data_IF_836181487767
#
_entry.id   IF_836181487767
#
_cell.length_a   1.000
_cell.length_b   1.000
_cell.length_c   1.000
_cell.angle_alpha   90.00
_cell.angle_beta   90.00
_cell.angle_gamma   90.00
#
_symmetry.space_group_name_H-M   'P 1'
#
loop_
_entity.id
_entity.type
_entity.pdbx_description
1 polymer ?
#
# COMPACT_ATOMS: atom_id res chain seq x y z
N UNK A 1 48.92 -28.11 -47.95
CA UNK A 1 47.48 -28.61 -47.53
C UNK A 1 47.40 -27.72 -46.13
N UNK A 2 46.70 -26.66 -46.09
CA UNK A 2 45.99 -25.75 -44.83
C UNK A 2 45.21 -26.51 -44.44
N UNK A 3 45.00 -26.58 -42.87
CA UNK A 3 43.92 -27.45 -42.37
C UNK A 3 43.09 -26.14 -41.92
N UNK A 4 41.69 -25.98 -42.23
CA UNK A 4 40.85 -25.44 -42.29
C UNK A 4 40.35 -25.66 -40.52
N UNK A 5 40.53 -24.64 -39.79
CA UNK A 5 39.59 -25.01 -38.48
C UNK A 5 38.11 -24.34 -38.63
N UNK A 6 37.31 -25.02 -38.45
CA UNK A 6 36.09 -24.41 -38.63
C UNK A 6 35.64 -23.99 -36.93
N UNK A 7 35.32 -22.90 -36.78
CA UNK A 7 34.46 -22.49 -35.48
C UNK A 7 33.49 -22.44 -35.59
N UNK A 8 32.77 -23.39 -34.46
CA UNK A 8 31.37 -23.69 -34.19
C UNK A 8 30.84 -22.22 -33.25
N UNK A 9 30.19 -21.13 -33.23
CA UNK A 9 29.44 -20.34 -32.89
C UNK A 9 28.29 -21.06 -32.04
N UNK A 10 28.51 -21.49 -30.97
CA UNK A 10 27.27 -21.85 -29.95
C UNK A 10 26.43 -20.35 -29.47
N UNK A 11 25.35 -20.61 -30.22
CA UNK A 11 23.90 -19.33 -29.95
C UNK A 11 23.26 -19.95 -28.87
N UNK A 12 24.02 -18.84 -27.79
CA UNK A 12 23.08 -19.21 -26.17
C UNK A 12 21.83 -18.45 -26.59
N UNK A 13 20.84 -19.23 -26.40
CA UNK A 13 18.80 -18.93 -26.82
C UNK A 13 18.81 -18.19 -25.08
N UNK A 14 19.18 -17.09 -24.92
CA UNK A 14 18.12 -16.26 -23.73
C UNK A 14 16.94 -16.58 -23.99
N UNK A 15 16.32 -17.58 -23.46
CA UNK A 15 14.75 -17.24 -23.07
C UNK A 15 14.62 -16.75 -22.03
N UNK A 16 13.98 -15.75 -22.28
CA UNK A 16 13.74 -14.02 -22.58
C UNK A 16 12.37 -14.85 -21.16
N UNK A 17 12.63 -14.74 -20.07
CA UNK A 17 11.31 -14.60 -18.70
C UNK A 17 10.26 -13.82 -19.08
N UNK A 18 9.21 -13.94 -19.94
CA UNK A 18 8.06 -13.06 -20.18
C UNK A 18 8.21 -11.99 -19.36
N UNK A 19 7.91 -10.40 -19.39
CA UNK A 19 7.90 -10.05 -18.33
C UNK A 19 6.10 -9.73 -17.91
N UNK A 20 5.42 -10.70 -18.61
CA UNK A 20 4.18 -11.15 -18.62
C UNK A 20 3.55 -11.57 -16.93
N UNK A 21 4.73 -12.24 -16.04
CA UNK A 21 4.26 -12.66 -15.12
C UNK A 21 3.51 -12.11 -13.88
N UNK A 22 4.56 -10.53 -14.11
CA UNK A 22 4.11 -9.81 -12.96
C UNK A 22 2.76 -8.86 -13.09
N UNK A 23 2.34 -8.98 -14.40
CA UNK A 23 1.42 -7.73 -14.65
C UNK A 23 -0.25 -8.50 -13.94
N UNK A 24 -0.07 -9.60 -14.28
CA UNK A 24 -1.27 -10.35 -13.61
C UNK A 24 -1.76 -10.40 -12.01
N UNK A 25 -0.49 -9.77 -11.09
CA UNK A 25 -0.99 -9.95 -9.72
C UNK A 25 -1.19 -8.70 -9.11
N UNK A 26 -1.49 -8.81 -7.76
CA UNK A 26 -1.92 -7.64 -6.82
C UNK A 26 -1.12 -8.05 -5.40
N UNK A 27 0.19 -8.02 -5.30
CA UNK A 27 0.79 -9.08 -4.18
C UNK A 27 0.85 -8.45 -2.86
N UNK A 28 0.54 -6.87 -2.87
CA UNK A 28 0.77 -6.23 -1.53
C UNK A 28 -0.17 -4.99 -1.62
N UNK A 29 -0.44 -4.55 -0.65
CA UNK A 29 -0.91 -2.89 -0.60
C UNK A 29 -0.55 -2.31 -1.63
N UNK A 30 -0.81 -1.20 -2.29
CA UNK A 30 -1.09 -0.39 -3.35
C UNK A 30 0.16 -1.31 -4.60
N UNK A 31 -0.32 -2.82 -4.78
CA UNK A 31 -0.25 -3.71 -5.99
C UNK A 31 1.37 -3.78 -6.40
N UNK A 32 1.82 -4.12 -7.26
CA UNK A 32 3.51 -5.11 -7.69
C UNK A 32 4.11 -3.37 -7.17
N UNK A 33 4.31 -2.91 -7.52
CA UNK A 33 5.03 -1.58 -7.16
C UNK A 33 5.15 -0.65 -6.03
N UNK A 34 4.19 -1.09 -4.83
CA UNK A 34 3.22 -0.14 -3.98
C UNK A 34 3.26 0.83 -4.15
N UNK A 35 2.98 1.27 -5.32
CA UNK A 35 2.55 3.08 -5.75
C UNK A 35 0.97 3.17 -5.87
N UNK A 36 0.09 1.88 -6.12
CA UNK A 36 -1.68 1.77 -6.84
C UNK A 36 -1.09 1.69 -8.02
N UNK A 37 0.11 1.66 -9.00
CA UNK A 37 -0.48 1.61 -10.47
C UNK A 37 -0.30 -0.36 -10.70
N UNK A 38 -1.23 -0.35 -11.58
CA UNK A 38 -1.11 -1.77 -12.67
C UNK A 38 -0.93 -1.27 -14.10
N UNK A 39 -0.22 -2.30 -14.40
CA UNK A 39 -0.19 -2.26 -16.26
C UNK A 39 -1.20 -2.70 -16.67
N UNK A 40 -2.66 -3.62 -16.02
CA UNK A 40 -3.42 -3.99 -16.83
C UNK A 40 -4.32 -3.53 -17.55
N UNK A 41 -5.04 -3.74 -18.30
CA UNK A 41 -5.94 -3.13 -19.48
C UNK A 41 -7.20 -4.04 -19.50
N UNK A 42 -8.13 -3.41 -20.35
CA UNK A 42 -9.61 -3.66 -20.04
C UNK A 42 -10.09 -3.91 -19.03
N UNK A 43 -10.25 -2.96 -18.50
CA UNK A 43 -10.86 -3.00 -16.78
C UNK A 43 -11.83 -2.65 -16.91
N UNK A 44 -12.97 -2.86 -16.08
CA UNK A 44 -14.37 -2.50 -15.98
C UNK A 44 -14.66 -1.10 -15.44
N UNK A 45 -15.36 -0.65 -16.70
CA UNK A 45 -15.58 1.00 -16.32
C UNK A 45 -17.02 1.01 -15.53
N UNK A 46 -17.88 0.31 -16.03
CA UNK A 46 -19.49 0.04 -15.54
C UNK A 46 -19.59 -1.18 -14.56
N UNK A 47 -20.34 -0.61 -13.04
CA UNK A 47 -20.72 -1.91 -12.73
C UNK A 47 -21.69 -1.66 -11.82
N UNK A 48 -22.88 -2.68 -11.42
CA UNK A 48 -23.75 -2.25 -10.14
C UNK A 48 -23.33 -3.33 -8.71
N UNK A 49 -24.62 -3.41 -8.23
CA UNK A 49 -24.50 -4.70 -7.28
C UNK A 49 -25.05 -5.94 -8.40
N UNK A 50 -25.33 -6.10 -9.28
CA UNK A 50 -25.95 -7.38 -9.73
C UNK A 50 -25.13 -7.45 -11.66
N UNK A 51 -24.60 -5.84 -12.06
CA UNK A 51 -24.35 -5.86 -13.73
C UNK A 51 -22.57 -6.37 -13.32
N UNK A 52 -21.77 -7.10 -14.32
CA UNK A 52 -20.33 -6.91 -14.29
C UNK A 52 -19.67 -7.45 -12.86
N UNK A 53 -20.71 -8.32 -11.95
CA UNK A 53 -20.08 -9.08 -11.12
C UNK A 53 -19.73 -10.18 -11.26
N UNK A 54 -18.44 -10.72 -11.21
CA UNK A 54 -18.01 -12.20 -11.44
C UNK A 54 -18.48 -13.17 -9.77
N UNK A 55 -18.31 -12.85 -8.59
CA UNK A 55 -18.73 -12.98 -7.41
C UNK A 55 -18.88 -11.81 -6.92
N UNK A 56 -19.48 -12.62 -5.60
CA UNK A 56 -19.97 -11.43 -4.40
C UNK A 56 -19.50 -12.66 -3.12
N UNK A 57 -18.76 -12.73 -2.45
CA UNK A 57 -18.30 -13.39 -0.90
C UNK A 57 -18.29 -12.40 0.18
N UNK A 58 -19.62 -12.82 0.90
CA UNK A 58 -19.99 -12.72 1.66
C UNK A 58 -18.87 -12.10 2.91
N UNK A 59 -18.66 -10.99 4.03
CA UNK A 59 -17.69 -11.18 4.70
C UNK A 59 -18.61 -10.64 6.59
N UNK A 60 -17.94 -11.28 7.58
CA UNK A 60 -18.51 -11.35 8.77
C UNK A 60 -18.48 -10.10 9.67
N UNK A 61 -17.16 -9.01 9.08
CA UNK A 61 -17.49 -7.95 9.46
C UNK A 61 -16.24 -7.13 8.59
N UNK A 62 -16.30 -5.56 8.93
CA UNK A 62 -15.93 -4.42 8.17
C UNK A 62 -14.34 -4.65 8.45
N UNK A 63 -12.88 -3.93 7.69
CA UNK A 63 -12.11 -3.66 7.63
C UNK A 63 -11.46 -2.66 6.61
N UNK A 64 -10.31 -2.46 7.05
CA UNK A 64 -9.75 -1.59 6.27
C UNK A 64 -8.66 -2.34 5.03
N UNK A 65 -8.66 -3.76 5.35
CA UNK A 65 -7.40 -4.89 4.68
C UNK A 65 -7.99 -4.55 3.21
N UNK A 66 -6.88 -4.35 2.58
CA UNK A 66 -7.23 -4.67 0.73
C UNK A 66 -6.55 -6.10 0.68
N UNK A 67 -7.65 -6.41 -0.52
CA UNK A 67 -7.43 -7.73 -1.16
C UNK A 67 -5.91 -7.90 -1.81
N UNK A 68 -5.18 -8.96 -1.46
CA UNK A 68 -3.97 -9.10 -2.63
C UNK A 68 -4.50 -10.45 -2.91
N UNK A 69 -3.62 -10.32 -4.37
CA UNK A 69 -3.83 -11.50 -5.22
C UNK A 69 -2.64 -12.21 -6.18
N UNK A 70 -3.09 -13.27 -5.92
CA UNK A 70 -1.56 -13.84 -6.76
C UNK A 70 -2.31 -15.15 -7.67
N UNK A 71 -1.83 -14.90 -8.98
CA UNK A 71 -2.50 -15.94 -9.58
C UNK A 71 -3.83 -16.75 -9.55
N UNK A 72 -4.30 -17.77 -8.81
CA UNK A 72 -5.87 -18.34 -9.05
C UNK A 72 -5.96 -17.98 -7.31
N UNK A 73 -5.66 -17.38 -6.58
CA UNK A 73 -5.78 -17.14 -5.00
C UNK A 73 -5.87 -15.95 -4.68
N UNK A 74 -6.68 -15.37 -3.68
CA UNK A 74 -7.02 -13.74 -3.26
C UNK A 74 -6.48 -14.37 -1.46
N UNK A 75 -5.85 -13.30 -0.83
CA UNK A 75 -5.67 -13.44 0.16
C UNK A 75 -6.10 -12.19 1.36
N UNK A 76 -6.80 -12.56 2.07
CA UNK A 76 -7.42 -11.08 3.25
C UNK A 76 -7.43 -11.53 4.23
N UNK A 77 -7.16 -10.20 5.50
CA UNK A 77 -7.30 -10.18 6.67
C UNK A 77 -8.75 -10.26 6.86
N UNK A 78 -9.31 -11.21 7.94
CA UNK A 78 -10.94 -11.11 8.34
C UNK A 78 -10.85 -10.77 9.43
N UNK A 79 -11.90 -9.89 9.88
CA UNK A 79 -12.64 -10.28 11.05
C UNK A 79 -13.74 -11.27 11.41
N UNK A 80 -13.28 -12.41 12.40
CA UNK A 80 -14.60 -13.22 12.68
C UNK A 80 -14.33 -13.62 13.90
N UNK A 81 -16.10 -13.31 14.85
CA UNK A 81 -15.88 -13.76 16.18
C UNK A 81 -15.00 -12.96 17.18
N UNK A 82 -14.74 -11.73 17.18
CA UNK A 82 -13.26 -11.17 17.89
C UNK A 82 -12.13 -11.62 17.98
N UNK A 83 -11.86 -12.42 16.76
CA UNK A 83 -10.48 -12.80 16.49
C UNK A 83 -10.45 -12.92 14.99
N UNK A 84 -9.32 -12.46 14.49
CA UNK A 84 -8.22 -12.06 13.03
C UNK A 84 -8.28 -13.40 12.78
N UNK A 85 -8.41 -13.78 11.49
CA UNK A 85 -7.75 -14.57 10.58
C UNK A 85 -7.14 -14.11 9.36
N UNK A 86 -6.33 -14.76 8.49
CA UNK A 86 -6.20 -14.68 6.93
C UNK A 86 -7.02 -15.62 6.46
N UNK A 87 -7.79 -15.27 5.42
CA UNK A 87 -8.73 -16.29 4.68
C UNK A 87 -7.98 -16.21 2.96
N UNK A 88 -7.67 -17.53 2.28
CA UNK A 88 -7.42 -17.49 1.15
C UNK A 88 -8.76 -18.13 0.38
N UNK A 89 -8.80 -17.17 -0.48
CA UNK A 89 -10.07 -17.38 -1.26
C UNK A 89 -9.56 -17.87 -2.88
N UNK A 90 -10.40 -18.87 -3.49
CA UNK A 90 -10.57 -19.42 -4.74
C UNK A 90 -10.99 -18.15 -5.66
N UNK A 91 -9.93 -17.75 -6.56
CA UNK A 91 -10.04 -16.16 -7.33
C UNK A 91 -11.45 -16.29 -8.89
N UNK A 92 -11.61 -17.89 -9.42
CA UNK A 92 -12.53 -17.93 -9.61
C UNK A 92 -13.78 -18.06 -9.50
N UNK A 93 -14.19 -18.02 -7.98
CA UNK A 93 -15.42 -18.66 -7.33
C UNK A 93 -15.58 -17.79 -6.52
N UNK A 94 -14.59 -17.21 -5.91
CA UNK A 94 -14.71 -16.20 -4.58
C UNK A 94 -15.41 -17.51 -3.24
N UNK A 95 -14.96 -18.15 -3.35
CA UNK A 95 -14.90 -19.28 -1.93
C UNK A 95 -13.66 -19.24 -1.33
N UNK A 96 -13.56 -19.51 -0.46
CA UNK A 96 -12.50 -19.63 0.71
C UNK A 96 -11.87 -21.16 0.60
N UNK A 97 -11.20 -20.99 0.27
CA UNK A 97 -10.07 -22.06 0.13
C UNK A 97 -9.82 -22.88 1.56
N UNK A 98 -8.88 -21.83 2.50
CA UNK A 98 -8.89 -21.93 3.97
C UNK A 98 -8.86 -20.64 4.72
N UNK A 99 -9.35 -21.11 6.06
CA UNK A 99 -8.76 -19.66 6.81
C UNK A 99 -8.05 -20.33 7.90
N UNK A 100 -7.50 -19.15 8.37
CA UNK A 100 -6.04 -19.31 9.59
C UNK A 100 -6.28 -18.41 10.73
N UNK A 101 -6.58 -18.59 11.93
CA UNK A 101 -6.53 -18.24 13.19
C UNK A 101 -4.99 -17.34 13.22
N UNK A 102 -5.00 -15.92 13.40
CA UNK A 102 -4.13 -14.85 13.28
C UNK A 102 -3.80 -14.87 14.77
N UNK A 103 -4.87 -13.86 15.72
CA UNK A 103 -5.06 -13.68 16.73
C UNK A 103 -6.46 -13.45 17.35
N UNK A 104 -6.29 -13.47 18.32
CA UNK A 104 -7.53 -12.75 19.08
C UNK A 104 -7.40 -11.25 19.47
N UNK A 105 -8.47 -10.88 19.79
CA UNK A 105 -8.45 -9.19 20.45
C UNK A 105 -8.67 -8.68 19.29
N UNK A 106 -9.91 -8.83 18.63
CA UNK A 106 -10.07 -7.79 17.18
C UNK A 106 -10.92 -6.97 18.06
N UNK A 107 -10.16 -5.58 18.60
CA UNK A 107 -10.59 -3.95 18.80
C UNK A 107 -11.07 -3.13 17.13
N UNK A 108 -11.99 -2.94 17.60
CA UNK A 108 -12.60 -1.71 16.40
C UNK A 108 -12.69 -0.80 17.02
N UNK A 109 -11.90 0.26 16.35
CA UNK A 109 -11.43 1.63 16.51
C UNK A 109 -12.83 2.55 15.88
N UNK A 110 -12.63 4.28 15.12
CA UNK A 110 -13.44 4.72 14.81
C UNK A 110 -13.52 3.98 13.12
N UNK A 111 -12.12 3.84 12.72
CA UNK A 111 -11.96 3.87 11.32
C UNK A 111 -10.85 2.92 11.26
N UNK A 112 -10.95 2.00 12.11
CA UNK A 112 -10.06 0.89 11.59
C UNK A 112 -10.59 -0.27 12.87
N UNK A 113 -9.66 -1.23 12.37
CA UNK A 113 -9.70 -2.79 13.66
C UNK A 113 -7.99 -3.26 13.41
N UNK A 114 -8.31 -4.31 14.06
CA UNK A 114 -7.09 -5.03 14.33
C UNK A 114 -6.89 -5.91 13.27
N UNK A 115 -7.49 -6.63 11.95
CA UNK A 115 -7.49 -6.55 10.78
C UNK A 115 -6.91 -5.51 10.34
N UNK A 116 -6.90 -4.57 9.70
CA UNK A 116 -6.58 -3.70 9.10
C UNK A 116 -5.27 -3.90 8.27
N UNK A 117 -4.08 -4.24 8.30
CA UNK A 117 -2.97 -4.58 7.87
C UNK A 117 -3.76 -5.60 6.73
N UNK A 118 -3.28 -5.26 5.34
CA UNK A 118 -2.81 -6.11 4.70
C UNK A 118 -2.26 -6.64 4.23
N UNK A 119 -1.81 -8.19 4.05
CA UNK A 119 -1.10 -9.39 3.60
C UNK A 119 -0.20 -8.81 2.93
N UNK A 120 0.47 -9.59 2.36
CA UNK A 120 1.77 -9.50 0.88
C UNK A 120 1.88 -11.20 1.23
N UNK A 121 2.79 -11.01 -0.68
CA UNK A 121 2.70 -12.31 -1.16
C UNK A 121 3.82 -12.27 -2.12
N UNK A 122 4.69 -13.61 -2.65
CA UNK A 122 5.35 -13.63 -3.56
C UNK A 122 5.49 -14.53 -4.63
N UNK A 123 3.97 -15.32 -4.11
CA UNK A 123 4.10 -16.29 -5.14
C UNK A 123 4.28 -17.83 -4.35
N UNK A 124 5.03 -17.74 -3.62
CA UNK A 124 5.83 -18.92 -2.60
C UNK A 124 5.40 -18.82 -1.31
N UNK A 125 4.96 -17.88 -0.40
CA UNK A 125 4.46 -17.55 0.82
C UNK A 125 3.28 -16.29 1.07
N UNK A 126 2.69 -16.24 2.31
CA UNK A 126 1.78 -15.28 2.41
C UNK A 126 2.53 -14.61 4.01
N UNK A 127 2.55 -13.60 4.20
CA UNK A 127 3.08 -12.99 5.25
C UNK A 127 1.58 -12.32 5.54
N UNK A 128 1.70 -11.97 6.57
CA UNK A 128 0.56 -10.96 7.37
C UNK A 128 1.26 -10.42 8.57
N UNK A 129 0.51 -9.07 9.12
CA UNK A 129 0.64 -8.49 10.42
C UNK A 129 -1.07 -8.20 10.67
N UNK A 130 -1.08 -8.42 11.97
CA UNK A 130 -2.41 -7.46 12.77
C UNK A 130 -1.90 -6.50 13.42
N UNK A 131 -3.01 -6.17 13.66
CA UNK A 131 -2.95 -4.77 14.98
C UNK A 131 -2.67 -5.24 16.19
N UNK A 132 -3.13 -6.55 16.28
CA UNK A 132 -2.52 -6.94 18.11
C UNK A 132 -0.94 -7.03 17.84
N UNK A 133 -0.11 -7.26 16.32
CA UNK A 133 1.12 -7.19 16.53
C UNK A 133 1.40 -8.58 16.51
N UNK A 134 0.39 -9.11 16.21
CA UNK A 134 1.10 -10.75 15.90
C UNK A 134 1.78 -10.91 14.00
N UNK A 135 2.37 -11.21 13.60
CA UNK A 135 3.37 -11.55 12.29
C UNK A 135 3.18 -12.74 11.92
N UNK A 136 2.81 -13.60 11.17
CA UNK A 136 2.90 -14.73 11.02
C UNK A 136 3.24 -14.99 8.59
N UNK A 137 4.20 -16.03 8.78
CA UNK A 137 4.02 -16.91 7.70
C UNK A 137 3.84 -18.24 7.01
N UNK A 138 2.91 -17.80 6.29
CA UNK A 138 2.06 -19.68 5.50
C UNK A 138 2.50 -19.47 4.36
N UNK A 139 2.74 -20.80 4.14
CA UNK A 139 2.23 -21.73 2.40
C UNK A 139 1.49 -21.15 2.01
N UNK A 140 1.35 -21.67 0.63
CA UNK A 140 -0.06 -21.45 0.11
C UNK A 140 -0.99 -22.08 0.52
N UNK A 141 -0.55 -23.38 0.78
CA UNK A 141 -2.05 -24.30 1.33
C UNK A 141 -2.47 -23.89 2.56
N UNK A 142 -1.58 -22.87 3.19
CA UNK A 142 -2.23 -22.43 5.01
C UNK A 142 -1.29 -23.56 5.91
N UNK A 143 -0.53 -23.93 5.26
CA UNK A 143 0.67 -24.22 6.63
C UNK A 143 1.11 -23.22 7.12
N UNK A 144 1.08 -22.86 8.63
CA UNK A 144 2.18 -21.76 9.09
C UNK A 144 3.84 -21.85 9.23
N UNK A 145 3.83 -21.44 8.81
CA UNK A 145 5.66 -21.23 8.37
C UNK A 145 6.79 -21.41 9.66
N UNK A 146 6.42 -19.66 10.15
CA UNK A 146 6.69 -19.48 11.64
C UNK A 146 5.69 -18.27 11.79
N UNK A 147 5.85 -17.76 13.48
CA UNK A 147 4.72 -16.74 13.65
C UNK A 147 5.94 -15.94 14.59
N UNK A 148 5.38 -14.68 15.00
CA UNK A 148 6.47 -13.87 16.08
C UNK A 148 5.05 -13.04 16.83
N UNK A 149 5.28 -12.15 17.83
CA UNK A 149 4.75 -11.50 18.61
C UNK A 149 5.42 -10.20 18.71
N UNK A 150 5.29 -9.60 17.84
CA UNK A 150 6.33 -8.30 17.89
C UNK A 150 6.04 -7.14 18.71
N UNK A 151 4.68 -6.85 19.74
CA UNK A 151 4.40 -6.37 20.80
C UNK A 151 5.47 -6.98 22.01
N UNK A 152 5.46 -8.61 21.85
CA UNK A 152 5.84 -9.06 23.18
C UNK A 152 7.12 -9.04 22.58
N UNK A 153 8.01 -9.11 21.73
CA UNK A 153 9.63 -8.69 21.36
C UNK A 153 10.03 -7.40 21.81
N UNK A 154 9.19 -6.34 21.43
CA UNK A 154 9.87 -4.53 21.01
C UNK A 154 8.64 -4.23 21.89
N UNK A 155 8.28 -4.19 22.73
CA UNK A 155 7.08 -3.36 23.33
C UNK A 155 5.98 -2.85 22.91
N UNK A 156 4.65 -2.39 23.24
CA UNK A 156 3.27 -2.50 23.02
C UNK A 156 3.39 -1.35 21.93
N UNK A 157 2.37 -1.39 21.27
CA UNK A 157 1.96 -0.22 19.90
C UNK A 157 1.32 0.81 20.90
N UNK A 158 1.89 1.94 20.80
CA UNK A 158 1.36 2.93 21.49
C UNK A 158 0.98 4.21 20.99
N UNK A 159 0.17 3.91 19.59
CA UNK A 159 -0.53 4.87 18.32
C UNK A 159 -2.01 4.88 18.90
N UNK A 160 -2.60 6.32 18.83
CA UNK A 160 -3.71 6.99 19.40
C UNK A 160 -5.23 5.78 19.19
N UNK A 161 -4.95 5.26 17.52
CA UNK A 161 -6.31 4.36 16.79
C UNK A 161 -5.75 2.85 16.10
N UNK A 162 -4.76 2.52 17.21
CA UNK A 162 -3.91 1.22 17.05
C UNK A 162 -2.93 0.62 15.91
N UNK A 163 -2.55 -0.13 15.81
CA UNK A 163 -1.75 -0.05 14.58
C UNK A 163 -2.27 -0.89 13.08
N UNK A 164 -2.24 -0.31 12.25
CA UNK A 164 -3.10 -0.37 10.86
C UNK A 164 -1.82 -0.33 9.55
N UNK A 165 -0.56 -0.17 9.86
CA UNK A 165 0.56 -0.37 8.99
C UNK A 165 0.65 -1.66 8.07
N UNK A 166 0.64 -1.93 7.01
CA UNK A 166 1.09 -3.33 6.31
C UNK A 166 2.37 -3.67 6.36
N UNK A 167 2.79 -4.51 6.21
CA UNK A 167 4.22 -5.31 6.24
C UNK A 167 4.67 -4.50 5.04
N UNK A 168 5.59 -4.16 4.31
CA UNK A 168 6.43 -4.04 2.83
C UNK A 168 7.04 -5.28 2.71
N UNK A 169 7.07 -5.96 1.63
CA UNK A 169 7.98 -7.00 0.94
C UNK A 169 8.51 -6.63 0.01
N UNK A 170 9.87 -6.44 -0.04
CA UNK A 170 10.88 -6.78 -1.08
C UNK A 170 12.25 -7.43 -0.60
N UNK A 171 12.38 -8.12 -2.15
CA UNK A 171 13.79 -9.21 -2.70
C UNK A 171 13.19 -10.39 -1.10
N UNK A 172 13.78 -10.74 -0.59
CA UNK A 172 13.75 -11.96 0.57
C UNK A 172 13.52 -11.62 2.19
N UNK A 173 12.54 -9.59 1.99
CA UNK A 173 12.71 -9.12 3.15
C UNK A 173 11.27 -8.68 3.30
N UNK A 174 10.79 -8.73 4.88
CA UNK A 174 9.58 -7.82 4.90
C UNK A 174 10.12 -6.85 5.73
N UNK A 175 9.80 -5.12 5.47
CA UNK A 175 9.77 -4.11 6.48
C UNK A 175 8.21 -3.65 7.04
N UNK A 176 8.54 -3.44 8.42
CA UNK A 176 7.75 -3.44 9.31
C UNK A 176 8.24 -2.05 10.20
N UNK A 177 7.18 -1.02 10.27
CA UNK A 177 7.77 -0.04 11.20
C UNK A 177 6.20 0.27 11.26
N UNK A 178 7.10 0.65 13.73
CA UNK A 178 6.20 1.07 14.43
C UNK A 178 6.57 2.56 14.70
N UNK A 179 5.66 3.47 14.50
CA UNK A 179 5.84 4.70 14.44
C UNK A 179 4.35 5.34 15.41
N UNK A 180 4.58 5.57 16.49
CA UNK A 180 4.13 5.91 18.14
C UNK A 180 4.66 6.86 18.69
N UNK A 181 3.90 7.20 19.57
CA UNK A 181 3.94 8.00 20.95
C UNK A 181 2.80 8.74 21.55
N UNK A 182 2.18 8.62 21.05
CA UNK A 182 0.78 9.32 21.56
C UNK A 182 0.59 8.48 23.42
N UNK A 183 0.61 7.10 23.23
CA UNK A 183 0.35 5.94 24.35
C UNK A 183 1.65 5.55 24.91
N UNK A 184 2.45 5.60 24.50
CA UNK A 184 4.03 5.38 25.42
C UNK A 184 5.02 5.84 24.80
N UNK A 185 6.08 6.42 25.57
CA UNK A 185 7.51 7.17 25.39
C UNK A 185 8.49 6.06 24.66
N UNK A 186 8.17 4.60 24.52
CA UNK A 186 8.96 3.66 24.09
C UNK A 186 9.64 4.18 22.10
N UNK A 187 10.95 4.64 21.70
CA UNK A 187 10.92 4.70 20.64
C UNK A 187 10.39 3.91 19.69
N UNK A 188 10.03 5.09 18.68
CA UNK A 188 9.12 4.49 17.39
C UNK A 188 10.62 3.73 16.55
N UNK A 189 10.01 2.65 15.69
CA UNK A 189 11.16 1.55 15.19
C UNK A 189 11.14 1.31 13.65
N UNK A 190 12.06 0.33 13.19
CA UNK A 190 11.70 -0.15 11.90
C UNK A 190 12.50 -1.27 11.86
N UNK A 191 11.78 -2.61 11.27
CA UNK A 191 12.50 -3.95 11.06
C UNK A 191 12.63 -4.02 9.82
N UNK A 192 13.76 -4.92 9.69
CA UNK A 192 13.90 -5.68 7.92
C UNK A 192 13.70 -7.32 8.91
N UNK A 193 13.15 -8.12 8.31
CA UNK A 193 12.62 -9.46 9.03
C UNK A 193 13.05 -10.32 7.89
N UNK A 194 13.48 -11.09 8.04
CA UNK A 194 13.91 -12.64 6.47
C UNK A 194 12.66 -13.13 6.40
N UNK A 195 12.01 -12.96 5.25
CA UNK A 195 10.32 -13.48 4.86
C UNK A 195 10.88 -15.39 4.94
N UNK A 196 11.78 -15.98 5.03
CA UNK A 196 11.92 -17.09 5.29
C UNK A 196 11.77 -18.05 6.56
N UNK A 197 12.20 -17.33 7.57
CA UNK A 197 12.08 -17.59 8.79
C UNK A 197 11.80 -16.89 9.78
N UNK A 198 11.08 -15.40 9.88
CA UNK A 198 11.19 -14.95 10.36
C UNK A 198 12.18 -13.92 11.45
N UNK A 199 12.82 -13.97 11.28
CA UNK A 199 14.32 -13.50 12.48
C UNK A 199 14.71 -12.02 11.65
N UNK A 200 14.70 -11.37 12.46
CA UNK A 200 15.26 -10.19 12.66
C UNK A 200 16.78 -9.92 11.70
N UNK A 201 16.80 -9.25 10.53
CA UNK A 201 18.16 -8.82 9.68
C UNK A 201 18.53 -7.77 10.88
N UNK A 202 17.53 -6.57 10.74
CA UNK A 202 17.97 -5.36 11.47
C UNK A 202 16.73 -4.71 12.47
N UNK A 203 16.98 -3.74 13.49
CA UNK A 203 15.76 -3.31 13.99
C UNK A 203 16.89 -1.98 13.87
N UNK A 204 15.94 -0.79 13.59
CA UNK A 204 16.45 0.56 14.30
C UNK A 204 15.53 1.83 15.04
N UNK A 205 15.87 1.90 15.16
CA UNK A 205 14.98 3.30 16.03
C UNK A 205 15.57 4.13 15.35
N UNK A 206 13.85 4.72 15.16
CA UNK A 206 13.71 6.86 14.37
C UNK A 206 12.84 7.45 14.85
N UNK A 207 14.06 8.03 15.88
CA UNK A 207 13.87 9.13 16.44
C UNK A 207 13.23 10.20 15.92
N UNK A 208 12.40 11.05 16.76
CA UNK A 208 11.49 12.21 15.92
C UNK A 208 11.35 13.64 17.41
N UNK A 209 11.00 14.43 16.75
CA UNK A 209 10.81 15.67 18.04
C UNK A 209 9.29 15.71 17.69
N UNK A 210 8.63 14.87 17.57
CA UNK A 210 7.58 15.13 17.24
C UNK A 210 6.57 14.61 18.60
N UNK A 211 5.38 15.79 19.09
CA UNK A 211 5.01 15.18 20.50
C UNK A 211 3.67 14.95 20.22
N UNK A 212 2.63 13.97 21.32
CA UNK A 212 1.43 13.71 21.67
C UNK A 212 1.05 12.69 20.50
N UNK A 213 -0.13 13.42 19.89
CA UNK A 213 -0.20 12.42 18.63
C UNK A 213 0.38 12.22 17.50
N UNK A 214 1.17 13.50 17.03
CA UNK A 214 1.84 13.78 15.81
C UNK A 214 2.90 12.59 15.32
N UNK A 215 3.55 12.00 16.64
CA UNK A 215 4.95 10.60 16.37
C UNK A 215 4.10 9.79 15.66
N UNK A 216 2.81 9.35 16.06
CA UNK A 216 2.00 8.35 15.62
C UNK A 216 1.88 8.24 13.81
N UNK A 217 2.04 7.18 13.37
CA UNK A 217 2.08 6.76 11.69
C UNK A 217 1.30 5.57 11.35
N UNK A 218 0.49 5.94 10.33
CA UNK A 218 -0.26 4.54 9.97
C UNK A 218 0.28 3.95 8.43
N UNK A 219 1.28 4.76 7.89
CA UNK A 219 1.76 4.76 6.61
C UNK A 219 2.70 3.35 6.24
N UNK A 220 2.52 2.95 5.03
CA UNK A 220 3.50 1.88 5.02
C UNK A 220 4.64 2.42 4.30
N UNK A 221 5.46 1.95 4.44
CA UNK A 221 6.92 2.57 3.89
C UNK A 221 7.10 1.96 1.95
N UNK A 222 8.03 2.80 1.30
CA UNK A 222 8.39 2.82 -0.15
C UNK A 222 9.87 2.37 -0.01
N UNK A 223 9.94 2.23 -1.35
CA UNK A 223 11.49 1.80 -1.62
C UNK A 223 11.65 2.74 -2.87
N UNK A 224 13.02 3.17 -2.74
CA UNK A 224 13.43 3.61 -3.91
C UNK A 224 14.57 3.03 -4.49
N UNK A 225 14.96 3.66 -5.62
CA UNK A 225 16.20 3.13 -6.06
C UNK A 225 17.23 4.52 -6.71
N UNK A 226 18.22 4.71 -6.05
CA UNK A 226 19.07 5.84 -6.43
C UNK A 226 20.61 5.82 -6.87
N UNK A 227 20.85 5.16 -8.61
CA UNK A 227 21.26 4.92 -8.77
C UNK A 227 21.63 3.17 -8.38
N UNK A 228 22.97 3.02 -7.84
CA UNK A 228 23.34 1.47 -7.34
C UNK A 228 22.62 0.97 -5.38
N UNK A 229 22.09 2.61 -5.60
CA UNK A 229 21.48 2.67 -3.91
C UNK A 229 19.95 2.14 -4.10
N UNK A 230 19.62 1.28 -3.08
CA UNK A 230 18.42 1.10 -2.62
C UNK A 230 17.85 1.75 -0.80
N UNK A 231 16.98 2.29 -1.18
CA UNK A 231 16.34 3.44 0.42
C UNK A 231 15.35 3.36 0.01
N UNK A 232 14.75 2.65 1.80
CA UNK A 232 13.82 2.93 2.15
C UNK A 232 12.97 4.14 2.81
N UNK A 233 11.78 4.95 2.39
CA UNK A 233 11.95 5.56 2.43
C UNK A 233 10.43 5.50 3.70
N UNK A 234 10.55 6.33 4.38
CA UNK A 234 9.35 6.10 5.75
C UNK A 234 8.51 7.57 5.60
N UNK A 235 7.40 8.18 5.70
CA UNK A 235 7.16 9.07 6.22
C UNK A 235 6.23 8.93 7.62
N UNK A 236 6.17 9.57 8.57
CA UNK A 236 5.55 9.68 9.63
C UNK A 236 6.37 10.89 11.24
N UNK A 237 6.03 11.33 12.28
CA UNK A 237 7.09 11.92 13.54
C UNK A 237 7.48 13.26 12.68
N UNK A 238 6.41 13.53 12.21
CA UNK A 238 6.60 15.24 11.26
C UNK A 238 7.84 15.34 9.70
N UNK A 239 8.34 13.78 9.33
CA UNK A 239 9.59 13.96 8.76
C UNK A 239 9.03 12.65 7.46
N UNK A 240 10.16 12.93 6.52
CA UNK A 240 10.55 12.01 5.83
C UNK A 240 11.75 11.89 5.96
N UNK A 241 12.52 10.19 5.86
CA UNK A 241 13.24 9.80 6.33
C UNK A 241 13.55 8.81 4.67
N UNK A 242 15.46 8.76 4.48
CA UNK A 242 15.36 7.62 3.86
C UNK A 242 16.79 6.72 4.62
N UNK A 243 16.44 5.28 4.75
CA UNK A 243 17.14 4.19 5.39
C UNK A 243 17.80 3.57 4.41
N UNK A 244 19.28 3.41 4.34
CA UNK A 244 19.87 2.03 3.85
C UNK A 244 19.03 0.77 3.88
N UNK A 245 18.49 0.04 2.85
CA UNK A 245 17.71 -1.20 3.03
C UNK A 245 18.25 -2.39 3.39
N UNK A 246 20.02 -2.09 3.19
CA UNK A 246 20.98 -3.76 3.88
C UNK A 246 21.02 -3.01 5.25
N UNK A 247 21.52 -2.37 5.73
CA UNK A 247 21.36 -1.92 6.98
C UNK A 247 20.58 -1.27 7.82
N UNK A 248 19.68 -0.56 7.54
CA UNK A 248 18.95 0.52 8.47
C UNK A 248 19.13 1.89 8.28
N UNK A 249 20.60 2.09 8.41
CA UNK A 249 20.90 3.61 8.74
C UNK A 249 20.19 4.35 7.96
N UNK A 250 19.59 5.39 9.01
CA UNK A 250 19.18 6.91 8.26
C UNK A 250 20.32 7.25 7.42
N UNK A 251 19.76 7.45 6.42
CA UNK A 251 21.12 8.33 5.04
C UNK A 251 20.93 9.83 5.08
N UNK A 252 19.27 9.78 5.26
CA UNK A 252 18.72 11.10 5.31
C UNK A 252 17.19 11.22 5.65
N UNK A 253 17.12 13.22 6.15
CA UNK A 253 16.10 13.19 6.41
C UNK A 253 14.96 14.51 6.45
N UNK A 254 14.42 14.72 5.94
CA UNK A 254 13.31 16.16 6.19
C UNK A 254 12.27 16.15 7.25
N UNK A 255 12.80 17.12 7.86
CA UNK A 255 11.73 17.36 9.09
C UNK A 255 10.53 18.51 8.57
N UNK A 256 10.18 18.31 7.63
CA UNK A 256 9.08 19.48 7.11
C UNK A 256 7.53 18.89 6.65
N UNK A 257 7.27 17.77 7.32
CA UNK A 257 5.90 17.47 7.26
C UNK A 257 4.93 17.95 8.20
N UNK A 258 5.39 18.64 9.10
CA UNK A 258 4.57 19.36 9.89
C UNK A 258 4.98 20.81 10.76
N UNK A 259 4.85 22.01 9.58
CA UNK A 259 5.80 22.79 9.67
C UNK A 259 5.33 23.97 10.85
N UNK A 260 3.83 23.72 11.19
CA UNK A 260 3.27 24.49 12.28
C UNK A 260 3.42 24.04 13.59
N UNK A 261 3.97 22.78 13.66
CA UNK A 261 4.31 21.74 14.96
C UNK A 261 3.01 21.23 15.88
N UNK A 262 2.13 21.42 14.73
CA UNK A 262 0.60 21.25 15.60
C UNK A 262 0.84 19.47 15.97
N UNK A 263 0.71 18.85 17.17
CA UNK A 263 0.76 18.52 17.98
C UNK A 263 -0.62 16.70 18.17
N UNK A 264 -1.57 17.14 17.01
CA UNK A 264 -2.60 16.14 16.37
C UNK A 264 -2.12 15.95 14.69
N UNK A 265 -0.96 15.96 14.80
CA UNK A 265 -0.41 15.65 12.89
C UNK A 265 0.06 14.38 12.51
N UNK A 266 -0.76 13.12 13.02
CA UNK A 266 -0.55 11.70 13.06
C UNK A 266 -0.39 12.00 11.19
N UNK A 267 0.12 10.93 10.48
CA UNK A 267 0.47 10.74 9.44
C UNK A 267 -0.46 9.81 8.96
N UNK A 268 -1.09 9.36 8.12
CA UNK A 268 -1.75 8.67 7.36
C UNK A 268 -1.78 7.94 6.26
N UNK A 269 -1.76 9.04 5.30
CA UNK A 269 -1.36 8.79 3.54
C UNK A 269 0.42 8.27 3.52
N UNK A 270 0.70 7.28 2.98
CA UNK A 270 2.17 6.33 2.79
C UNK A 270 2.89 7.54 1.54
N UNK A 271 3.87 7.19 1.80
CA UNK A 271 4.83 7.96 0.70
C UNK A 271 4.67 7.00 -0.88
N UNK A 272 4.76 7.60 -1.66
CA UNK A 272 4.67 7.10 -3.24
C UNK A 272 5.88 7.32 -4.05
N UNK A 273 6.20 6.07 -4.58
CA UNK A 273 7.57 6.05 -5.37
C UNK A 273 7.23 5.66 -6.87
N UNK A 274 7.66 6.71 -7.60
CA UNK A 274 7.75 6.49 -9.02
C UNK A 274 9.17 7.07 -9.64
N UNK A 275 10.35 6.10 -10.30
CA UNK A 275 11.47 6.43 -10.69
C UNK A 275 12.10 6.98 -9.43
N UNK A 276 12.82 8.13 -9.66
CA UNK A 276 13.74 9.28 -8.82
C UNK A 276 12.56 10.31 -8.08
N UNK A 277 11.19 9.85 -8.19
CA UNK A 277 10.80 10.66 -7.82
C UNK A 277 9.88 10.33 -6.16
N UNK A 278 9.64 10.98 -5.04
CA UNK A 278 8.89 10.30 -3.78
C UNK A 278 8.01 11.81 -3.61
N UNK A 279 6.80 10.89 -3.71
CA UNK A 279 5.71 12.01 -3.10
C UNK A 279 5.38 11.79 -1.88
N UNK A 280 5.36 12.37 -0.94
CA UNK A 280 5.16 12.39 0.97
C UNK A 280 4.13 13.22 1.54
N UNK A 281 3.03 12.82 1.40
CA UNK A 281 2.23 13.32 1.91
C UNK A 281 2.38 13.60 3.64
N UNK A 282 1.74 14.22 4.07
CA UNK A 282 1.47 14.89 5.78
C UNK A 282 0.16 14.58 5.91
N UNK A 283 -0.41 14.83 7.04
CA UNK A 283 -1.78 15.63 7.33
C UNK A 283 -2.20 16.55 6.47
N UNK A 284 -3.18 16.42 5.21
CA UNK A 284 -3.63 18.01 4.41
C UNK A 284 -2.16 18.51 4.04
N UNK A 285 -1.40 19.16 4.72
CA UNK A 285 -0.59 20.36 3.93
C UNK A 285 0.83 19.94 5.22
N UNK A 286 2.18 20.03 4.49
CA UNK A 286 2.22 19.66 3.15
C UNK A 286 2.16 18.63 2.14
N UNK A 287 2.04 18.44 1.22
CA UNK A 287 2.53 16.98 0.83
C UNK A 287 4.00 17.71 -0.17
N UNK A 288 4.70 16.92 0.14
CA UNK A 288 6.08 17.37 -0.26
C UNK A 288 6.47 16.43 -1.80
N UNK A 289 7.13 16.91 -2.89
CA UNK A 289 7.69 15.83 -3.65
C UNK A 289 9.09 15.87 -3.24
N UNK A 290 10.03 15.19 -3.35
CA UNK A 290 11.35 14.76 -3.23
C UNK A 290 11.86 13.96 -3.89
N UNK A 291 13.19 14.47 -4.08
CA UNK A 291 14.52 13.55 -4.88
C UNK A 291 15.10 12.51 -3.95
N UNK A 292 15.80 11.25 -4.24
CA UNK A 292 16.05 10.40 -3.12
C UNK A 292 17.57 10.88 -3.05
N UNK A 293 18.38 10.02 -2.06
CA UNK A 293 19.96 10.03 -2.21
C UNK A 293 20.10 11.22 -0.81
N UNK A 294 20.98 11.97 -1.15
CA UNK A 294 21.70 13.03 -0.16
C UNK A 294 22.08 11.89 0.99
N UNK A 295 22.59 13.17 2.24
CA UNK A 295 22.70 12.63 3.38
C UNK A 295 22.73 13.92 4.55
N UNK A 296 22.21 13.70 5.93
CA UNK A 296 22.28 14.35 6.64
C UNK A 296 20.78 15.28 6.20
N UNK A 297 20.71 16.31 6.77
CA UNK A 297 19.28 16.88 6.53
C UNK A 297 19.14 17.43 5.03
N UNK A 298 18.15 17.45 4.31
CA UNK A 298 17.82 17.05 2.99
C UNK A 298 17.03 18.38 2.66
N UNK A 299 16.17 19.05 3.86
CA UNK A 299 14.83 19.84 3.36
C UNK A 299 15.18 20.97 2.75
N UNK A 300 16.34 21.30 3.09
CA UNK A 300 16.38 22.49 1.71
C UNK A 300 17.36 22.21 0.14
N UNK A 301 17.72 20.42 0.00
CA UNK A 301 18.26 20.33 -1.01
C UNK A 301 17.65 19.68 -1.83
N UNK A 302 16.26 18.58 -1.39
CA UNK A 302 16.12 17.64 -2.09
C UNK A 302 14.29 18.18 -2.19
N UNK A 303 13.80 18.67 -1.41
CA UNK A 303 11.96 18.90 -1.70
C UNK A 303 12.31 19.55 -3.19
N UNK A 304 11.39 19.06 -3.87
CA UNK A 304 11.44 19.61 -5.62
C UNK A 304 10.66 20.65 -5.85
N UNK A 305 9.03 20.14 -4.83
CA UNK A 305 8.45 21.21 -5.06
C UNK A 305 6.91 20.68 -3.39
N UNK A 306 5.96 22.00 -2.97
CA UNK A 306 5.56 21.44 -2.02
C UNK A 306 4.08 21.78 -2.48
N UNK A 307 3.04 21.26 -2.11
CA UNK A 307 1.58 21.23 -1.84
C UNK A 307 0.34 21.55 -0.93
N UNK A 308 0.24 22.39 -1.04
CA UNK A 308 -0.94 23.39 0.54
C UNK A 308 -2.16 22.15 0.43
N UNK A 309 -2.80 21.31 -0.31
CA UNK A 309 -3.87 20.96 -0.28
C UNK A 309 -3.90 19.06 0.14
N UNK A 310 -2.89 18.58 0.31
CA UNK A 310 -2.45 17.24 0.44
C UNK A 310 -3.75 16.63 1.16
N UNK A 311 -3.99 14.80 0.72
CA UNK A 311 -4.89 14.35 1.73
C UNK A 311 -4.62 14.11 3.26
N UNK A 312 -5.65 13.66 4.34
CA UNK A 312 -5.31 13.10 5.09
C UNK A 312 -5.00 11.47 5.22
N UNK A 313 -5.78 11.02 4.56
CA UNK A 313 -6.35 9.41 4.40
C UNK A 313 -5.18 8.75 2.94
N UNK A 314 -6.15 9.27 1.90
CA UNK A 314 -6.10 8.16 0.88
C UNK A 314 -4.58 8.89 0.34
N UNK A 315 -3.82 7.99 -0.04
CA UNK A 315 -2.86 7.66 -0.23
C UNK A 315 -2.64 8.56 -2.05
N UNK A 316 -2.25 9.50 -2.49
CA UNK A 316 -2.03 9.58 -3.90
C UNK A 316 -1.34 8.57 -4.86
N UNK A 317 -1.36 8.83 -6.31
CA UNK A 317 -0.97 8.41 -7.31
C UNK A 317 -0.21 9.20 -8.64
N UNK A 318 0.89 8.30 -8.93
CA UNK A 318 1.50 8.89 -10.29
C UNK A 318 1.37 7.91 -10.79
N UNK A 319 1.67 8.77 -12.08
CA UNK A 319 2.28 8.14 -13.37
C UNK A 319 3.51 8.56 -13.69
N UNK A 320 4.34 9.22 -13.06
CA UNK A 320 5.47 10.33 -13.05
C UNK A 320 5.30 11.46 -14.38
N UNK A 321 4.18 11.73 -15.15
CA UNK A 321 3.42 12.58 -15.32
C UNK A 321 2.56 13.63 -15.10
N UNK A 322 1.71 13.13 -13.90
CA UNK A 322 0.90 13.78 -13.18
C UNK A 322 1.18 12.91 -11.53
N UNK A 323 0.54 13.72 -10.92
CA UNK A 323 -0.07 13.40 -9.45
C UNK A 323 -1.69 13.40 -9.09
N UNK A 324 -1.73 12.53 -8.77
CA UNK A 324 -3.34 12.65 -8.66
C UNK A 324 -3.69 12.62 -7.08
N UNK A 325 -4.19 13.29 -6.31
CA UNK A 325 -4.43 13.77 -5.32
C UNK A 325 -5.83 14.07 -4.65
N UNK A 326 -6.34 13.23 -3.51
CA UNK A 326 -7.59 13.26 -3.43
C UNK A 326 -7.42 13.84 -1.97
N UNK A 327 -8.43 14.88 -1.30
CA UNK A 327 -8.19 14.55 0.27
C UNK A 327 -9.74 14.01 0.25
N UNK A 328 -9.59 13.95 2.14
CA UNK A 328 -11.14 13.21 2.80
C UNK A 328 -12.26 13.83 2.59
N UNK A 329 -12.60 14.54 2.38
CA UNK A 329 -13.71 15.56 1.56
C UNK A 329 -14.48 15.42 0.12
N UNK A 330 -13.56 14.40 -0.56
CA UNK A 330 -13.68 14.28 -2.33
C UNK A 330 -13.30 15.40 -3.02
N UNK A 331 -12.41 16.50 -2.73
CA UNK A 331 -11.53 17.40 -3.52
C UNK A 331 -10.50 16.34 -4.25
N UNK A 332 -10.33 16.83 -5.44
CA UNK A 332 -9.55 16.13 -6.47
C UNK A 332 -8.41 17.42 -7.12
N UNK A 333 -7.55 16.95 -7.53
CA UNK A 333 -6.06 17.67 -7.81
C UNK A 333 -5.32 16.89 -8.23
N UNK A 334 -4.95 17.26 -9.96
CA UNK A 334 -4.36 16.84 -10.43
C UNK A 334 -3.16 17.79 -10.82
N UNK A 335 -1.60 17.05 -10.41
CA UNK A 335 -0.55 18.12 -10.38
C UNK A 335 0.31 17.77 -11.33
N UNK A 336 1.35 18.56 -12.18
CA UNK A 336 2.32 17.95 -12.95
C UNK A 336 3.57 17.87 -11.91
N UNK A 337 3.82 16.13 -12.11
CA UNK A 337 4.68 15.67 -11.45
C UNK A 337 6.15 16.26 -11.50
N UNK A 338 6.99 16.97 -12.16
CA UNK A 338 8.02 17.76 -11.85
C UNK A 338 8.04 19.14 -11.47
N UNK A 339 6.55 19.74 -11.64
CA UNK A 339 6.65 21.59 -11.03
C UNK A 339 5.58 21.60 -10.15
N UNK A 340 4.94 20.61 -9.19
CA UNK A 340 3.76 20.39 -8.80
C UNK A 340 2.73 21.72 -9.10
N UNK A 341 2.66 21.99 -10.40
CA UNK A 341 1.41 23.26 -10.47
C UNK A 341 0.49 22.19 -11.23
N UNK A 342 -0.69 22.80 -10.72
CA UNK A 342 -2.21 22.33 -10.65
C UNK A 342 -2.66 22.43 -12.06
N UNK A 343 -2.58 21.04 -12.70
CA UNK A 343 -2.94 20.90 -14.26
C UNK A 343 -4.24 21.23 -13.95
N UNK A 344 -5.04 20.44 -13.30
CA UNK A 344 -6.33 21.06 -12.83
C UNK A 344 -6.21 21.25 -11.30
N UNK A 345 -7.63 21.86 -10.73
CA UNK A 345 -7.82 21.63 -8.86
C UNK A 345 -9.22 21.88 -8.37
N UNK A 346 -9.30 21.47 -7.80
CA UNK A 346 -10.65 21.71 -6.75
C UNK A 346 -11.88 21.23 -7.13
N UNK A 347 -11.81 20.23 -7.78
CA UNK A 347 -12.32 19.32 -8.54
C UNK A 347 -13.40 18.07 -7.82
N UNK A 348 -15.25 18.73 -7.27
CA UNK A 348 -15.42 17.61 -6.55
C UNK A 348 -15.98 16.47 -7.09
N UNK A 349 -15.84 15.34 -6.30
CA UNK A 349 -16.01 13.85 -6.60
C UNK A 349 -17.82 14.30 -5.42
N UNK A 350 -18.35 13.28 -5.74
CA UNK A 350 -19.36 12.85 -5.37
C UNK A 350 -19.28 12.68 -3.35
N UNK A 351 -20.14 14.06 -2.86
CA UNK A 351 -19.87 14.27 -1.45
C UNK A 351 -19.84 12.95 -0.33
N UNK A 352 -18.77 12.71 0.21
CA UNK A 352 -18.73 11.65 1.04
C UNK A 352 -17.09 11.86 1.83
N UNK A 353 -17.02 10.78 2.71
CA UNK A 353 -15.55 10.94 3.13
C UNK A 353 -14.62 9.71 2.41
N UNK A 354 -13.32 9.66 1.97
CA UNK A 354 -12.81 9.20 1.16
C UNK A 354 -11.51 8.75 2.16
N UNK A 355 -11.64 7.63 2.16
CA UNK A 355 -10.41 6.85 2.93
C UNK A 355 -9.55 5.74 2.55
N UNK A 356 -9.81 5.22 0.78
CA UNK A 356 -9.70 4.03 0.42
C UNK A 356 -8.64 5.22 -0.73
N UNK A 357 -7.44 4.39 -1.15
CA UNK A 357 -6.84 5.19 -2.41
C UNK A 357 -6.66 4.84 -3.53
N UNK A 358 -6.02 4.88 -4.47
CA UNK A 358 -6.58 5.41 -5.82
C UNK A 358 -5.80 3.88 -6.25
N UNK A 359 -6.37 3.11 -7.40
CA UNK A 359 -5.69 2.44 -7.87
C UNK A 359 -5.80 3.13 -9.74
N UNK A 360 -4.21 2.79 -10.22
CA UNK A 360 -4.46 3.64 -11.54
C UNK A 360 -4.13 2.26 -12.65
N UNK A 361 -4.79 2.16 -13.68
CA UNK A 361 -4.57 1.15 -14.65
C UNK A 361 -5.44 1.87 -15.76
N UNK A 362 -4.67 0.90 -16.72
CA UNK A 362 -6.19 1.11 -18.38
C UNK A 362 -6.33 2.52 -18.33
N UNK A 363 -5.12 3.16 -18.19
CA UNK A 363 -5.35 4.96 -18.60
C UNK A 363 -6.41 5.71 -17.52
N UNK A 364 -7.20 4.76 -16.41
CA UNK A 364 -7.90 5.30 -15.53
C UNK A 364 -7.88 4.99 -14.31
N UNK A 365 -8.62 6.02 -13.49
CA UNK A 365 -8.51 5.90 -11.51
C UNK A 365 -9.25 5.68 -11.16
N UNK A 366 -9.55 4.82 -10.45
CA UNK A 366 -10.49 3.91 -9.27
C UNK A 366 -10.41 4.54 -7.84
N UNK A 367 -11.51 4.99 -7.24
CA UNK A 367 -11.31 5.79 -6.18
C UNK A 367 -12.93 5.08 -5.42
N UNK A 368 -12.47 4.55 -4.24
CA UNK A 368 -13.65 4.14 -3.60
C UNK A 368 -14.06 5.36 -2.36
N UNK A 369 -15.45 5.69 -2.29
CA UNK A 369 -15.18 6.64 -0.90
C UNK A 369 -16.23 5.61 0.11
N UNK A 370 -16.35 6.39 1.01
CA UNK A 370 -17.28 5.34 2.61
C UNK A 370 -18.34 5.06 2.45
N UNK A 371 -19.44 5.19 1.49
CA UNK A 371 -20.67 4.70 1.35
C UNK A 371 -20.43 3.55 0.28
N UNK A 372 -19.20 3.75 -0.37
CA UNK A 372 -19.60 2.39 -1.18
C UNK A 372 -19.36 2.83 -2.70
N UNK A 373 -19.53 4.02 -3.06
CA UNK A 373 -19.22 4.51 -4.16
C UNK A 373 -18.15 4.76 -5.13
N UNK A 374 -17.43 4.32 -6.10
CA UNK A 374 -16.61 3.88 -6.81
C UNK A 374 -16.73 4.60 -7.76
N UNK A 375 -15.92 6.11 -8.13
CA UNK A 375 -15.75 6.64 -9.11
C UNK A 375 -14.77 6.53 -10.27
N UNK A 376 -14.74 6.05 -11.17
CA UNK A 376 -13.93 5.78 -12.02
C UNK A 376 -14.15 7.48 -13.30
N UNK A 377 -12.29 7.67 -13.26
CA UNK A 377 -11.72 8.70 -13.47
C UNK A 377 -11.01 8.81 -14.76
N UNK A 378 -10.68 9.62 -16.06
CA UNK A 378 -9.88 9.22 -17.46
C UNK A 378 -8.62 9.89 -16.34
N UNK A 379 -7.23 9.10 -16.51
CA UNK A 379 -6.42 9.41 -15.90
C UNK A 379 -5.79 10.35 -17.29
N UNK A 380 -5.41 11.84 -16.81
CA UNK A 380 -4.39 12.33 -17.90
C UNK A 380 -4.50 14.11 -17.53
N UNK A 381 -4.39 14.92 -18.04
CA UNK A 381 -4.90 16.24 -17.89
C UNK A 381 -6.10 17.21 -18.08
N UNK A 382 -7.34 16.45 -18.42
CA UNK A 382 -8.17 16.60 -18.44
C UNK A 382 -9.34 16.10 -17.30
N UNK A 383 -10.08 16.46 -16.19
CA UNK A 383 -10.64 16.15 -15.20
C UNK A 383 -12.42 15.50 -15.99
N UNK A 384 -12.35 14.10 -16.44
CA UNK A 384 -13.46 13.66 -16.78
C UNK A 384 -13.81 12.31 -16.12
N UNK A 385 -15.37 12.08 -15.64
CA UNK A 385 -15.47 11.02 -14.90
C UNK A 385 -16.75 10.14 -15.95
N UNK A 386 -16.00 9.09 -15.94
CA UNK A 386 -16.11 7.75 -16.55
C UNK A 386 -17.70 7.59 -16.00
N UNK A 387 -17.16 6.61 -14.83
CA UNK A 387 -18.47 6.60 -14.56
C UNK A 387 -18.55 6.98 -12.92
N UNK A 388 -20.11 6.34 -11.98
CA UNK A 388 -20.12 6.21 -11.01
C UNK A 388 -20.56 4.84 -10.40
N UNK A 389 -20.01 3.94 -9.91
CA UNK A 389 -20.51 2.48 -9.42
C UNK A 389 -20.94 2.24 -7.66
N UNK A 390 -22.08 1.87 -7.52
CA UNK A 390 -22.20 2.07 -6.21
C UNK A 390 -22.82 0.94 -5.52
N UNK A 391 -22.10 0.40 -4.51
CA UNK A 391 -22.31 -1.14 -4.08
C UNK A 391 -23.19 -0.63 -2.82
N UNK A 392 -23.53 0.52 -1.86
CA UNK A 392 -24.31 0.66 -1.03
C UNK A 392 -23.90 -0.16 0.39
N UNK A 393 -22.63 -0.08 0.40
CA UNK A 393 -22.13 -0.21 1.37
C UNK A 393 -20.94 -0.06 1.63
N UNK A 394 -20.45 0.08 3.36
CA UNK A 394 -19.25 0.96 3.47
C UNK A 394 -18.66 0.25 3.65
N UNK A 395 -17.07 1.31 2.94
CA UNK A 395 -15.27 0.69 3.17
C UNK A 395 -14.64 1.20 3.20
N UNK A 396 -13.59 0.75 4.09
CA UNK A 396 -12.02 1.44 4.12
C UNK A 396 -10.96 1.31 3.13
N UNK A 397 -11.28 0.11 2.29
CA UNK A 397 -10.18 -0.61 1.54
C UNK A 397 -9.75 -0.21 0.11
N UNK A 398 -8.92 -0.30 -0.35
CA UNK A 398 -8.33 0.48 -1.44
C UNK A 398 -8.78 -0.35 -2.78
N UNK A 399 -9.43 -0.57 -3.71
CA UNK A 399 -9.27 -1.20 -5.06
C UNK A 399 -8.10 -2.36 -5.29
N UNK A 400 -8.17 -3.29 -5.95
CA UNK A 400 -6.70 -4.37 -6.12
C UNK A 400 -7.10 -4.85 -7.39
N UNK A 401 -6.35 -4.77 -8.35
CA UNK A 401 -6.53 -4.88 -9.55
C UNK A 401 -6.00 -6.30 -10.40
N UNK A 402 -5.95 -6.86 -11.18
CA UNK A 402 -5.41 -8.04 -11.55
C UNK A 402 -6.32 -9.00 -12.73
N UNK A 403 -5.87 -8.93 -13.52
CA UNK A 403 -5.86 -10.16 -14.69
C UNK A 403 -7.67 -9.50 -15.19
N UNK A 404 -7.67 -8.41 -15.36
CA UNK A 404 -8.69 -7.68 -15.95
C UNK A 404 -9.99 -7.06 -14.92
N UNK A 405 -9.57 -7.85 -13.55
CA UNK A 405 -10.84 -7.50 -12.83
C UNK A 405 -10.36 -7.33 -11.58
N UNK A 406 -11.18 -6.09 -10.86
CA UNK A 406 -11.25 -5.11 -9.73
C UNK A 406 -11.60 -5.90 -8.97
N UNK A 407 -11.02 -5.82 -7.38
CA UNK A 407 -11.32 -6.46 -6.46
C UNK A 407 -11.30 -5.42 -5.23
N UNK A 408 -12.89 -5.30 -5.07
CA UNK A 408 -12.93 -4.09 -3.66
C UNK A 408 -13.44 -4.71 -2.62
N UNK A 409 -13.34 -4.73 -1.25
CA UNK A 409 -13.68 -5.32 -0.20
C UNK A 409 -14.92 -3.93 0.25
N UNK A 410 -16.07 -4.17 0.50
CA UNK A 410 -17.05 -3.61 1.97
C UNK A 410 -17.15 -4.13 2.88
N UNK A 411 -17.93 -3.52 3.79
CA UNK A 411 -18.19 -4.10 5.03
C UNK A 411 -18.49 -5.56 5.41
N UNK A 412 -19.47 -5.90 4.22
CA UNK A 412 -19.98 -6.92 4.18
C UNK A 412 -19.92 -8.36 2.87
N UNK A 413 -19.18 -7.43 2.27
CA UNK A 413 -18.29 -8.58 1.29
C UNK A 413 -17.20 -7.89 0.50
N UNK A 414 -16.40 -9.02 -0.16
CA UNK A 414 -15.52 -9.04 -1.03
C UNK A 414 -16.36 -9.11 -2.05
N UNK A 415 -15.86 -8.28 -3.32
CA UNK A 415 -16.01 -8.28 -4.61
C UNK A 415 -15.34 -8.28 -6.05
N UNK A 416 -15.61 -8.91 -6.98
CA UNK A 416 -14.75 -9.49 -7.95
C UNK A 416 -15.62 -8.63 -9.00
N UNK A 417 -15.04 -7.97 -9.81
CA UNK A 417 -16.01 -6.93 -10.93
C UNK A 417 -15.20 -7.26 -12.02
N UNK A 418 -16.01 -7.35 -12.82
CA UNK A 418 -15.39 -8.06 -14.13
C UNK A 418 -16.01 -9.31 -15.28
N UNK A 419 -15.31 -9.86 -15.87
CA UNK A 419 -15.78 -10.96 -16.82
C UNK A 419 -15.13 -11.94 -15.76
N UNK A 420 -15.97 -13.14 -15.35
CA UNK A 420 -15.75 -14.33 -14.58
C UNK A 420 -14.84 -14.96 -15.51
N UNK A 421 -13.66 -15.07 -14.63
CA UNK A 421 -12.16 -16.34 -14.88
C UNK A 421 -12.80 -17.32 -15.63
N UNK A 422 -12.76 -17.64 -17.09
CA UNK A 422 -12.51 -18.93 -17.71
C UNK A 422 -11.44 -20.28 -16.99
N UNK A 423 -12.03 -21.32 -16.62
CA UNK A 423 -10.97 -21.99 -16.23
C UNK A 423 -10.13 -22.53 -17.14
#
# INVERSE_FOLDING_TARGET
MPLRIAAAVAVVAFSGVSSDAYAENWPQWRGPSANGISPETNLPVTWSTTENIAWKLPLPAWSGSTPIVWGDRIFLNVSENGGIHLWAIDRAKGEPLWKRHLSDGDTKMRKQNMSTPSPVTDGTGVWVMTGTGILKAFDFNGKELWARDIQKEYGPFGLNWGYGSSPMLFGDSLFVQVLHGMKTDDPSYVLRISKANGRTIWRVERPTIAQRESPDSYTTPAIVRHGKSLELVITGGDAVTGHDVNTGKELWRADSLNPTNDFAYRIVASPVVHGELIIAPSRERPMLAMRPGGRGDVANSHIVWSFQNGPDVPTPVTDGTYVYVINDRGIMWCLDAKTGKEVYGKMRLRPSTYSGSFALADGKLYITNEDGLTTVLRAGPTFEILAENNFDDYTLSSPAVSDGQIFIRTASALWAIGKPRSK
#
